data_IF_580253945504
#
_entry.id   IF_580253945504
#
_cell.length_a   1.000
_cell.length_b   1.000
_cell.length_c   1.000
_cell.angle_alpha   90.00
_cell.angle_beta   90.00
_cell.angle_gamma   90.00
#
_symmetry.space_group_name_H-M   'P 1'
#
loop_
_entity.id
_entity.type
_entity.pdbx_description
1 polymer ?
#
# COMPACT_ATOMS: atom_id res chain seq x y z
N UNK A 1 15.63 -3.93 -9.32
CA UNK A 1 16.67 -3.15 -8.56
C UNK A 1 17.33 -2.21 -10.00
N UNK A 2 16.81 -2.24 -11.25
CA UNK A 2 17.70 -1.83 -12.31
C UNK A 2 17.40 -0.19 -12.46
N UNK A 3 16.49 0.10 -12.43
CA UNK A 3 16.06 1.38 -11.76
C UNK A 3 16.83 2.12 -10.74
N UNK A 4 17.45 1.74 -9.60
CA UNK A 4 17.66 1.94 -7.91
C UNK A 4 16.75 3.06 -7.52
N UNK A 5 16.02 2.50 -7.51
CA UNK A 5 14.50 2.81 -6.75
C UNK A 5 14.75 2.56 -5.53
N UNK A 6 15.41 3.44 -4.86
CA UNK A 6 15.71 3.21 -3.38
C UNK A 6 14.91 3.97 -2.48
N UNK A 7 13.69 4.87 -2.60
CA UNK A 7 12.57 4.75 -2.24
C UNK A 7 11.67 4.29 -2.12
N UNK A 8 11.68 2.87 -2.72
CA UNK A 8 10.52 2.27 -3.17
C UNK A 8 10.51 0.83 -1.39
N UNK A 9 9.75 0.52 -0.52
CA UNK A 9 10.10 -0.39 0.03
C UNK A 9 8.65 -1.21 -0.13
N UNK A 10 8.88 -2.49 -0.60
CA UNK A 10 7.67 -3.03 -0.46
C UNK A 10 8.17 -4.48 0.75
N UNK A 11 6.50 -4.41 1.22
CA UNK A 11 6.65 -5.79 2.47
C UNK A 11 5.67 -6.85 1.64
N UNK A 12 6.19 -8.25 1.41
CA UNK A 12 5.34 -9.71 1.12
C UNK A 12 5.19 -10.05 2.57
N UNK A 13 3.47 -10.10 2.65
CA UNK A 13 2.98 -10.75 3.31
C UNK A 13 3.45 -12.92 2.99
N UNK A 14 4.41 -13.29 3.48
CA UNK A 14 4.65 -14.39 3.62
C UNK A 14 4.05 -15.28 3.72
N UNK A 15 2.27 -15.97 4.29
CA UNK A 15 1.71 -16.56 4.79
C UNK A 15 1.54 -17.94 4.21
N UNK A 16 2.38 -18.40 3.26
CA UNK A 16 2.31 -19.46 2.26
C UNK A 16 1.09 -19.89 2.27
N UNK A 17 -0.02 -18.84 2.18
CA UNK A 17 -1.06 -19.29 1.68
C UNK A 17 -1.78 -18.65 0.24
N UNK A 18 -2.74 -19.48 -0.54
CA UNK A 18 -3.14 -18.77 -1.43
C UNK A 18 -4.85 -19.32 -1.25
N UNK A 19 -5.80 -18.69 -2.49
CA UNK A 19 -7.32 -19.60 -2.45
C UNK A 19 -7.00 -20.77 -2.57
N UNK A 20 -6.49 -21.49 -2.91
CA UNK A 20 -6.89 -22.95 -3.41
C UNK A 20 -5.99 -23.83 -2.53
N UNK A 21 -4.67 -22.86 -1.38
CA UNK A 21 -4.28 -24.21 -0.45
C UNK A 21 -3.06 -23.67 0.16
N UNK A 22 -2.21 -24.37 -0.30
CA UNK A 22 -0.52 -24.12 0.53
C UNK A 22 -0.15 -23.75 -0.72
N UNK A 23 0.97 -22.50 -0.61
CA UNK A 23 1.11 -22.01 -2.26
C UNK A 23 2.25 -22.83 -2.42
N UNK A 24 2.67 -24.15 -1.63
CA UNK A 24 3.69 -25.28 -2.63
C UNK A 24 2.96 -26.39 -3.01
N UNK A 25 1.67 -26.10 -3.64
CA UNK A 25 0.80 -26.07 -4.16
C UNK A 25 1.09 -25.69 -5.94
N UNK A 26 1.48 -24.95 -6.32
CA UNK A 26 2.15 -24.06 -7.12
C UNK A 26 3.22 -23.15 -7.13
N UNK A 27 3.60 -22.72 -6.02
CA UNK A 27 5.21 -21.73 -5.84
C UNK A 27 5.71 -21.95 -4.86
N UNK A 28 6.88 -22.24 -5.06
CA UNK A 28 8.14 -23.18 -4.12
C UNK A 28 9.15 -22.41 -4.39
N UNK A 29 9.27 -21.15 -4.65
CA UNK A 29 10.25 -20.08 -5.22
C UNK A 29 11.03 -20.14 -4.12
N UNK A 30 12.31 -19.31 -4.01
CA UNK A 30 12.99 -18.07 -2.92
C UNK A 30 12.60 -17.16 -3.35
N UNK A 31 11.58 -16.21 -2.74
CA UNK A 31 10.98 -14.80 -3.23
C UNK A 31 12.72 -14.10 -2.81
N UNK A 32 13.04 -14.11 -1.87
CA UNK A 32 14.22 -13.35 -1.62
C UNK A 32 15.09 -13.10 -2.41
N UNK A 33 15.41 -14.51 -2.89
CA UNK A 33 16.78 -14.64 -3.64
C UNK A 33 16.40 -14.35 -5.00
N UNK A 34 14.90 -14.47 -5.54
CA UNK A 34 14.71 -13.69 -6.81
C UNK A 34 14.78 -12.09 -6.50
N UNK A 35 14.04 -11.61 -5.93
CA UNK A 35 14.30 -9.88 -5.82
C UNK A 35 15.95 -9.58 -5.49
N UNK A 36 16.95 -10.68 -4.60
CA UNK A 36 18.30 -10.40 -4.50
C UNK A 36 19.00 -10.33 -5.96
N UNK A 37 18.14 -11.07 -6.63
CA UNK A 37 19.03 -11.25 -8.13
C UNK A 37 18.53 -10.37 -9.51
N UNK A 38 17.36 -9.91 -9.15
CA UNK A 38 16.85 -7.88 -9.44
C UNK A 38 17.53 -7.10 -8.94
N UNK A 39 18.91 -7.21 -8.28
CA UNK A 39 19.26 -6.39 -7.47
C UNK A 39 18.70 -4.99 -6.10
N UNK A 40 17.72 -6.16 -5.60
CA UNK A 40 16.71 -5.65 -4.44
C UNK A 40 17.62 -5.84 -3.03
N UNK A 41 17.52 -4.76 -2.12
CA UNK A 41 17.83 -4.94 -0.78
C UNK A 41 16.94 -6.05 -0.12
N UNK A 42 17.25 -7.42 0.53
CA UNK A 42 16.22 -7.73 1.07
C UNK A 42 16.11 -8.10 2.40
N UNK A 43 15.30 -7.72 3.18
CA UNK A 43 15.08 -7.74 4.36
C UNK A 43 13.68 -8.81 4.96
N UNK A 44 14.03 -9.87 6.54
CA UNK A 44 13.39 -10.60 6.72
C UNK A 44 12.62 -10.30 8.24
N UNK A 45 11.41 -10.80 8.34
CA UNK A 45 10.87 -11.04 9.48
C UNK A 45 10.21 -12.17 10.19
N UNK A 46 11.00 -13.03 10.16
CA UNK A 46 10.63 -14.69 10.65
C UNK A 46 9.26 -14.63 11.37
N UNK A 47 9.02 -13.54 12.16
CA UNK A 47 7.41 -14.32 13.35
C UNK A 47 6.87 -12.77 13.22
N UNK A 48 6.59 -12.26 12.08
CA UNK A 48 5.14 -11.42 12.08
C UNK A 48 4.40 -11.06 12.55
N UNK A 49 3.71 -12.17 13.22
CA UNK A 49 2.65 -12.43 13.93
C UNK A 49 2.54 -12.23 15.53
N UNK A 50 4.29 -12.31 16.19
CA UNK A 50 4.24 -12.02 17.29
C UNK A 50 5.70 -11.17 17.62
N UNK A 51 6.88 -10.92 16.65
CA UNK A 51 7.29 -9.84 17.08
C UNK A 51 7.60 -8.90 17.77
N UNK A 52 8.10 -7.76 18.25
CA UNK A 52 8.14 -7.11 19.02
C UNK A 52 7.88 -5.76 18.30
N UNK A 53 7.42 -4.80 18.28
CA UNK A 53 6.64 -3.53 16.99
C UNK A 53 8.06 -2.67 17.06
N UNK A 54 9.22 -2.53 17.78
CA UNK A 54 10.84 -2.00 17.31
C UNK A 54 10.88 -3.02 16.38
N UNK A 55 11.19 -4.43 16.26
CA UNK A 55 12.04 -4.68 15.01
C UNK A 55 11.02 -4.72 13.60
N UNK A 56 9.94 -3.71 13.78
CA UNK A 56 9.09 -3.29 12.56
C UNK A 56 10.09 -1.92 12.10
N UNK A 57 9.97 -1.18 13.30
CA UNK A 57 11.11 -0.01 13.18
C UNK A 57 11.98 -0.21 12.52
N UNK A 58 12.70 -0.73 13.57
CA UNK A 58 14.52 -1.37 12.71
C UNK A 58 14.25 -1.54 11.55
N UNK A 59 13.33 -2.31 10.64
CA UNK A 59 13.79 -2.62 9.50
C UNK A 59 13.42 -1.93 8.43
N UNK A 60 12.32 -1.10 8.46
CA UNK A 60 11.30 0.37 7.79
C UNK A 60 12.96 1.55 8.12
N UNK A 61 13.38 1.43 9.20
CA UNK A 61 14.81 2.32 9.16
C UNK A 61 15.65 2.21 8.03
N UNK A 62 16.24 0.27 8.52
CA UNK A 62 16.78 -0.14 7.57
C UNK A 62 17.17 0.10 6.12
N UNK A 63 15.35 -0.30 5.63
CA UNK A 63 15.11 -0.30 4.62
C UNK A 63 15.55 1.32 4.10
N UNK A 64 14.82 2.24 4.61
CA UNK A 64 14.90 3.74 4.51
C UNK A 64 16.38 4.72 4.04
N UNK A 65 17.58 3.70 5.00
CA UNK A 65 18.28 4.04 4.79
C UNK A 65 19.60 3.25 3.49
N UNK A 66 19.32 3.20 2.70
CA UNK A 66 19.46 2.55 1.35
C UNK A 66 19.37 3.52 0.86
N UNK A 67 20.09 3.54 -0.46
CA UNK A 67 20.78 4.86 -1.09
C UNK A 67 20.84 4.12 -2.97
N UNK A 68 20.43 3.19 -3.07
CA UNK A 68 21.07 2.34 -4.06
C UNK A 68 19.93 1.15 -4.48
N UNK A 69 18.92 0.32 -4.09
CA UNK A 69 18.40 -0.38 -4.02
C UNK A 69 17.04 -0.79 -3.60
N UNK A 70 16.14 -0.57 -4.27
CA UNK A 70 14.60 -0.26 -3.63
C UNK A 70 14.72 -1.73 -2.82
N UNK A 71 13.83 -1.94 -1.44
CA UNK A 71 13.98 -2.74 -0.39
C UNK A 71 12.23 -3.81 -0.63
N UNK A 72 12.89 -5.36 -0.58
CA UNK A 72 11.28 -5.67 -0.32
C UNK A 72 11.79 -6.33 1.58
N UNK A 73 10.51 -6.27 2.19
CA UNK A 73 10.78 -6.99 3.80
C UNK A 73 9.74 -8.44 2.80
N UNK A 74 10.46 -9.44 3.62
CA UNK A 74 9.62 -11.20 3.42
C UNK A 74 9.19 -11.28 5.01
N UNK A 75 8.20 -10.62 4.74
CA UNK A 75 7.48 -10.97 6.65
C UNK A 75 6.68 -12.51 6.58
N UNK A 76 7.67 -13.19 7.37
CA UNK A 76 6.73 -14.35 7.70
C UNK A 76 5.61 -14.33 8.58
N UNK A 77 4.16 -14.86 8.27
CA UNK A 77 3.06 -14.59 9.07
C UNK A 77 2.02 -15.81 9.07
N UNK A 78 1.15 -15.67 9.73
CA UNK A 78 0.07 -16.96 9.60
C UNK A 78 -1.26 -15.62 9.27
N UNK A 79 -1.92 -16.53 8.22
CA UNK A 79 -3.19 -16.21 7.75
C UNK A 79 -4.11 -16.24 8.51
N UNK A 80 -5.09 -15.39 8.81
CA UNK A 80 -5.98 -15.67 9.64
C UNK A 80 -5.27 -15.87 11.19
N UNK A 81 -4.64 -15.11 11.76
CA UNK A 81 -3.69 -15.53 13.23
C UNK A 81 -4.42 -15.12 14.08
N UNK A 82 -4.95 -16.12 15.07
CA UNK A 82 -5.79 -16.35 16.05
C UNK A 82 -7.01 -16.54 15.52
N UNK A 83 -7.49 -17.01 14.61
CA UNK A 83 -8.84 -17.63 14.26
C UNK A 83 -9.21 -18.81 14.49
N UNK A 84 -8.19 -19.45 15.24
CA UNK A 84 -8.58 -20.83 16.00
C UNK A 84 -8.86 -21.56 15.18
N UNK A 85 -9.07 -23.26 15.52
CA UNK A 85 -8.59 -24.46 14.94
C UNK A 85 -9.29 -23.79 13.90
N UNK A 86 -8.74 -24.71 12.57
CA UNK A 86 -9.64 -24.83 11.35
C UNK A 86 -9.62 -23.64 10.12
N UNK A 87 -9.68 -22.40 10.65
CA UNK A 87 -9.08 -21.09 9.76
C UNK A 87 -7.57 -20.60 9.61
N UNK A 88 -7.14 -20.65 11.23
CA UNK A 88 -5.53 -20.06 10.99
C UNK A 88 -4.86 -20.89 9.97
N UNK A 89 -4.00 -20.28 9.71
CA UNK A 89 -2.91 -20.84 8.83
C UNK A 89 -3.73 -21.54 7.52
N UNK A 90 -4.80 -21.27 7.11
CA UNK A 90 -5.83 -22.05 5.80
C UNK A 90 -5.92 -21.11 4.82
N UNK A 91 -6.48 -21.51 3.82
CA UNK A 91 -7.46 -21.12 2.67
C UNK A 91 -8.47 -20.23 3.00
N UNK A 92 -9.00 -21.02 4.12
CA UNK A 92 -10.51 -20.34 4.41
C UNK A 92 -10.44 -19.47 5.02
N UNK A 93 -9.05 -18.74 5.54
CA UNK A 93 -9.23 -17.48 6.09
C UNK A 93 -8.74 -16.62 5.22
N UNK A 94 -8.74 -16.82 3.76
CA UNK A 94 -8.62 -15.68 2.99
C UNK A 94 -9.54 -14.89 2.52
N UNK A 95 -10.64 -15.40 2.28
CA UNK A 95 -12.11 -15.33 1.32
C UNK A 95 -13.41 -15.51 2.37
N UNK A 96 -13.17 -16.26 3.38
CA UNK A 96 -14.46 -17.11 3.97
C UNK A 96 -15.21 -16.26 4.84
N UNK A 97 -16.79 -16.44 5.15
CA UNK A 97 -16.87 -16.53 6.45
C UNK A 97 -16.19 -16.91 7.68
N UNK A 98 -16.19 -15.84 8.70
CA UNK A 98 -16.02 -16.72 9.60
C UNK A 98 -17.14 -17.32 10.61
N UNK A 99 -16.93 -18.85 10.77
CA UNK A 99 -18.08 -19.25 11.82
C UNK A 99 -18.27 -19.58 12.92
N UNK A 100 -17.24 -19.33 13.61
CA UNK A 100 -17.18 -19.24 14.74
C UNK A 100 -16.78 -17.71 15.42
N UNK A 101 -17.62 -16.45 14.60
CA UNK A 101 -17.27 -15.09 14.66
C UNK A 101 -17.75 -14.46 16.35
N UNK A 102 -18.43 -15.16 17.00
CA UNK A 102 -18.71 -14.92 18.91
C UNK A 102 -17.33 -15.59 19.57
N UNK A 103 -17.05 -16.80 18.98
CA UNK A 103 -15.98 -17.32 19.89
C UNK A 103 -14.58 -16.20 19.43
N UNK A 104 -14.29 -15.56 18.76
CA UNK A 104 -13.40 -14.66 18.00
C UNK A 104 -13.80 -13.54 18.66
N UNK A 105 -14.83 -12.87 19.09
CA UNK A 105 -15.18 -11.98 19.34
C UNK A 105 -14.58 -12.36 20.79
N UNK A 106 -15.05 -13.11 21.60
CA UNK A 106 -15.18 -13.11 22.76
C UNK A 106 -13.10 -13.17 23.38
N UNK A 107 -12.49 -13.98 22.22
CA UNK A 107 -11.12 -13.76 22.69
C UNK A 107 -10.63 -12.72 22.38
N UNK A 108 -10.61 -11.98 20.84
CA UNK A 108 -9.83 -10.74 20.82
C UNK A 108 -10.35 -9.62 21.38
N UNK A 109 -11.80 -9.31 21.65
CA UNK A 109 -12.26 -8.21 22.43
C UNK A 109 -11.92 -7.99 23.81
N UNK A 110 -11.39 -8.98 24.27
CA UNK A 110 -10.71 -9.16 26.16
C UNK A 110 -9.15 -8.68 26.11
N UNK A 111 -8.82 -8.57 27.12
CA UNK A 111 -6.97 -8.08 27.09
C UNK A 111 -6.49 -9.93 26.92
N UNK A 112 -7.31 -10.82 27.07
CA UNK A 112 -6.34 -12.33 27.63
C UNK A 112 -6.42 -12.77 25.95
N UNK A 113 -7.17 -12.12 24.88
CA UNK A 113 -6.62 -12.99 23.70
C UNK A 113 -5.87 -11.88 22.97
N UNK A 114 -5.36 -11.02 23.41
CA UNK A 114 -4.89 -10.44 22.88
C UNK A 114 -3.16 -10.49 22.23
N UNK A 115 -1.88 -10.52 21.74
CA UNK A 115 -0.67 -10.94 21.75
C UNK A 115 -0.42 -10.60 23.49
N UNK A 116 0.54 -11.66 23.53
CA UNK A 116 1.09 -11.56 24.85
C UNK A 116 2.71 -11.60 24.42
N UNK A 117 3.14 -10.81 23.51
CA UNK A 117 4.70 -10.73 23.44
C UNK A 117 5.15 -9.67 25.01
N UNK A 118 6.49 -9.56 25.32
CA UNK A 118 6.87 -9.26 26.10
C UNK A 118 7.26 -7.88 25.89
N UNK A 119 6.32 -6.99 24.71
CA UNK A 119 6.90 -5.90 24.37
C UNK A 119 5.89 -5.20 25.28
N UNK A 120 6.27 -3.65 25.16
CA UNK A 120 5.39 -2.74 25.94
C UNK A 120 4.27 -2.20 25.01
N UNK A 121 4.05 -2.68 23.84
CA UNK A 121 3.01 -2.11 23.06
C UNK A 121 1.69 -3.10 23.24
N UNK A 122 2.11 -4.32 23.64
CA UNK A 122 1.21 -5.61 23.48
C UNK A 122 0.46 -4.96 24.67
N UNK A 123 1.21 -4.73 25.93
CA UNK A 123 1.01 -4.60 27.42
C UNK A 123 -0.21 -3.51 27.57
N UNK A 124 0.53 -2.46 27.00
CA UNK A 124 -0.31 -0.81 26.40
C UNK A 124 -1.61 -1.39 26.18
N UNK A 125 -1.91 -1.89 24.98
CA UNK A 125 -3.15 -2.38 23.99
C UNK A 125 -3.73 -2.84 25.38
N UNK A 126 -3.44 -4.14 26.00
CA UNK A 126 -4.15 -4.65 27.11
C UNK A 126 -5.02 -4.09 28.22
N UNK A 127 -3.79 -3.17 28.84
CA UNK A 127 -4.48 -2.60 29.57
C UNK A 127 -5.59 -1.25 29.20
N UNK A 128 -5.23 -0.81 27.71
CA UNK A 128 -6.10 0.25 27.21
C UNK A 128 -7.58 -0.62 26.96
N UNK A 129 -7.63 -2.35 27.10
CA UNK A 129 -9.04 -3.05 27.10
C UNK A 129 -9.68 -2.97 27.65
N UNK A 130 -8.42 -3.19 29.27
CA UNK A 130 -8.86 -3.53 30.09
C UNK A 130 -9.86 -2.04 30.95
N UNK A 131 -8.91 -0.81 30.57
CA UNK A 131 -9.94 0.09 30.86
C UNK A 131 -11.25 0.67 30.25
N UNK A 132 -11.16 0.17 28.99
CA UNK A 132 -12.49 0.37 28.65
C UNK A 132 -13.62 -0.74 28.90
N UNK A 133 -13.36 -1.66 29.51
CA UNK A 133 -14.09 -2.94 29.67
C UNK A 133 -14.41 -2.26 31.16
N UNK A 134 -14.04 -2.06 31.69
CA UNK A 134 -13.91 -1.48 33.48
C UNK A 134 -15.17 0.14 33.36
N UNK A 135 -14.70 0.79 32.14
CA UNK A 135 -15.29 2.21 32.25
C UNK A 135 -16.98 1.80 31.71
N UNK A 136 -16.81 0.70 30.39
CA UNK A 136 -18.31 0.36 30.29
C UNK A 136 -19.14 -0.50 31.62
N UNK A 137 -18.62 -1.56 31.85
CA UNK A 137 -18.67 -2.16 33.41
C UNK A 137 -19.78 -1.11 34.12
N UNK A 138 -19.02 0.38 34.77
CA UNK A 138 -19.61 1.14 35.62
C UNK A 138 -21.02 1.95 34.88
N UNK A 139 -20.76 2.16 33.39
CA UNK A 139 -22.08 3.11 32.68
C UNK A 139 -23.61 1.61 33.15
N UNK A 140 -22.99 0.78 32.62
CA UNK A 140 -24.38 -0.89 33.12
C UNK A 140 -25.08 -0.64 34.69
N UNK A 141 -23.67 -0.75 35.02
CA UNK A 141 -23.82 -1.20 36.46
C UNK A 141 -25.21 -0.16 36.97
N UNK A 142 -25.12 1.45 36.41
CA UNK A 142 -26.32 2.53 36.99
C UNK A 142 -27.38 2.11 35.66
N UNK A 143 -27.46 0.98 34.66
CA UNK A 143 -28.97 0.68 34.68
C UNK A 143 -29.22 -0.69 34.60
N UNK A 144 -29.82 -1.32 35.78
CA UNK A 144 -30.12 -2.60 36.37
C UNK A 144 -30.50 -3.61 35.17
N UNK A 145 -29.32 -4.11 34.90
CA UNK A 145 -29.51 -5.70 34.26
C UNK A 145 -28.71 -6.46 34.49
N UNK A 146 -29.11 -7.41 34.41
CA UNK A 146 -28.41 -9.00 34.99
C UNK A 146 -27.74 -9.42 33.63
N UNK A 147 -26.58 -10.33 33.51
CA UNK A 147 -25.93 -10.87 32.61
C UNK A 147 -24.26 -11.41 33.54
N UNK A 148 -24.76 -12.76 33.95
CA UNK A 148 -23.40 -13.31 34.04
C UNK A 148 -22.24 -13.99 33.54
N UNK A 149 -21.88 -13.26 31.86
CA UNK A 149 -20.81 -13.41 31.50
C UNK A 149 -19.86 -12.44 30.79
N UNK A 150 -18.76 -12.79 30.55
CA UNK A 150 -17.79 -12.10 30.53
C UNK A 150 -17.90 -10.94 29.99
N UNK A 151 -17.10 -9.64 30.37
CA UNK A 151 -17.64 -8.75 29.15
C UNK A 151 -16.75 -8.43 28.40
N UNK A 152 -17.22 -8.45 26.97
CA UNK A 152 -16.29 -7.48 25.91
C UNK A 152 -16.78 -6.74 25.57
N UNK A 153 -15.77 -5.90 24.38
CA UNK A 153 -16.35 -4.79 23.95
C UNK A 153 -17.15 -4.74 22.81
N UNK A 154 -18.05 -3.82 22.44
CA UNK A 154 -19.00 -3.93 21.69
C UNK A 154 -18.36 -3.54 20.60
N UNK A 155 -19.55 -4.49 19.07
CA UNK A 155 -18.67 -4.22 17.52
C UNK A 155 -18.53 -3.05 17.58
N UNK A 156 -17.36 -2.81 16.76
CA UNK A 156 -17.10 -1.37 16.05
C UNK A 156 -16.50 -0.20 16.93
N UNK A 157 -16.58 -1.27 18.30
CA UNK A 157 -15.69 -0.01 19.28
C UNK A 157 -14.55 0.01 18.97
N UNK A 158 -14.28 1.85 18.70
CA UNK A 158 -12.84 2.09 19.22
C UNK A 158 -12.60 3.06 20.47
N UNK A 159 -11.54 2.63 21.06
CA UNK A 159 -11.31 3.64 22.31
C UNK A 159 -11.03 4.95 21.80
N UNK A 160 -11.14 5.26 22.79
CA UNK A 160 -11.09 7.13 22.61
C UNK A 160 -8.98 7.10 22.29
N UNK A 161 -8.51 6.32 23.44
CA UNK A 161 -6.80 6.70 23.47
C UNK A 161 -6.19 6.48 22.34
N UNK A 162 -6.92 5.12 21.39
CA UNK A 162 -6.35 4.34 19.95
C UNK A 162 -7.33 5.83 19.28
N UNK A 163 -8.21 6.36 18.71
CA UNK A 163 -8.46 7.53 18.05
C UNK A 163 -7.54 8.56 17.78
N UNK A 164 -7.55 9.37 19.01
CA UNK A 164 -6.95 10.42 19.41
C UNK A 164 -5.25 9.86 19.12
N UNK A 165 -4.39 8.79 19.31
CA UNK A 165 -3.50 8.60 18.90
C UNK A 165 -2.91 8.98 17.26
N UNK A 166 -4.71 8.03 16.61
CA UNK A 166 -4.47 7.87 15.23
C UNK A 166 -4.49 9.40 14.80
N UNK A 167 -5.49 10.01 15.13
CA UNK A 167 -5.76 11.60 14.92
C UNK A 167 -4.50 12.65 14.69
N UNK A 168 -3.87 12.40 16.16
CA UNK A 168 -2.57 13.26 16.38
C UNK A 168 -1.15 12.89 14.99
N UNK A 169 -1.38 11.35 14.36
CA UNK A 169 -0.59 11.63 13.08
C UNK A 169 -1.17 11.80 12.44
N UNK A 170 -2.18 12.31 11.95
CA UNK A 170 -2.49 13.22 11.09
C UNK A 170 -2.45 14.51 11.05
N UNK A 171 -2.75 15.27 12.07
CA UNK A 171 -1.96 16.52 12.27
C UNK A 171 -0.41 16.90 12.13
N UNK A 172 -0.15 15.55 12.50
CA UNK A 172 1.56 15.81 12.05
C UNK A 172 2.11 15.35 10.70
N UNK A 173 0.90 14.93 9.82
CA UNK A 173 0.66 14.46 8.18
C UNK A 173 0.41 16.13 7.70
N UNK A 174 -0.72 16.60 8.37
CA UNK A 174 -0.93 18.15 7.81
C UNK A 174 0.49 19.05 7.73
N UNK A 175 0.76 18.88 8.89
CA UNK A 175 1.68 19.97 9.76
C UNK A 175 3.11 20.16 8.14
N UNK A 176 3.48 18.66 8.12
CA UNK A 176 4.33 18.50 6.86
C UNK A 176 3.84 18.75 5.52
N UNK A 177 2.46 18.62 5.35
CA UNK A 177 1.98 18.98 4.04
C UNK A 177 2.53 20.47 4.10
N UNK A 178 1.60 21.63 5.45
CA UNK A 178 1.83 22.83 5.70
C UNK A 178 3.50 23.49 5.16
N UNK A 179 4.41 22.54 5.88
CA UNK A 179 5.84 23.20 5.63
C UNK A 179 6.46 22.53 4.38
N UNK A 180 5.78 21.95 3.68
CA UNK A 180 5.97 21.22 2.04
C UNK A 180 5.76 22.81 1.18
N UNK A 181 4.20 22.83 1.51
CA UNK A 181 3.82 23.61 0.67
C UNK A 181 4.36 25.31 0.87
N UNK A 182 4.68 25.40 1.89
CA UNK A 182 5.69 26.79 2.24
C UNK A 182 6.84 26.83 1.53
N UNK A 183 7.65 25.47 1.64
CA UNK A 183 8.82 25.09 0.64
C UNK A 183 8.50 25.39 -1.30
N UNK A 184 7.33 24.81 -1.42
CA UNK A 184 7.03 24.70 -2.76
C UNK A 184 6.84 26.36 -3.44
N UNK A 185 5.97 27.19 -2.12
CA UNK A 185 6.21 28.63 -2.72
C UNK A 185 7.48 29.30 -2.61
N UNK A 186 8.37 29.27 -1.92
CA UNK A 186 9.60 29.72 -1.73
C UNK A 186 10.20 29.22 -3.09
N UNK A 187 9.69 28.09 -3.20
CA UNK A 187 10.75 27.89 -4.71
C UNK A 187 10.47 28.41 -5.84
N UNK A 188 9.27 28.71 -6.44
CA UNK A 188 8.39 29.46 -7.21
C UNK A 188 8.69 30.95 -7.02
N UNK A 189 9.02 31.55 -5.75
CA UNK A 189 9.52 32.62 -5.60
C UNK A 189 11.04 32.81 -6.16
N UNK A 190 11.56 32.13 -5.42
CA UNK A 190 13.31 32.02 -6.11
C UNK A 190 13.82 31.89 -7.31
N UNK A 191 12.94 30.92 -7.99
CA UNK A 191 13.18 30.38 -9.02
C UNK A 191 12.49 30.91 -10.40
N UNK A 192 11.19 32.07 -10.05
CA UNK A 192 10.59 31.97 -11.48
C UNK A 192 11.28 33.00 -12.33
N UNK A 193 12.39 33.70 -11.99
CA UNK A 193 13.09 34.61 -12.59
C UNK A 193 14.31 33.45 -13.30
N UNK A 194 15.11 33.04 -12.67
CA UNK A 194 16.20 31.86 -13.04
C UNK A 194 15.67 30.72 -14.14
N UNK A 195 14.71 30.09 -13.76
CA UNK A 195 14.20 28.89 -14.41
C UNK A 195 13.01 29.04 -15.05
N UNK A 196 11.89 29.82 -15.41
CA UNK A 196 10.59 30.43 -15.83
C UNK A 196 9.95 28.77 -16.33
N UNK A 197 10.79 28.43 -16.86
CA UNK A 197 9.76 27.13 -17.60
C UNK A 197 9.51 25.99 -16.58
N UNK A 198 10.93 25.73 -15.38
CA UNK A 198 10.37 24.63 -14.74
C UNK A 198 9.42 25.18 -13.86
N UNK A 199 9.91 26.32 -12.92
CA UNK A 199 8.37 27.02 -12.38
C UNK A 199 6.84 26.92 -13.05
N UNK A 200 7.02 27.29 -14.50
CA UNK A 200 5.67 26.99 -14.87
C UNK A 200 5.46 25.26 -15.22
N UNK A 201 5.93 24.54 -15.38
CA UNK A 201 5.77 23.37 -15.72
C UNK A 201 5.36 22.33 -14.54
N UNK A 202 6.12 22.74 -13.51
CA UNK A 202 5.39 22.58 -12.19
C UNK A 202 4.39 22.83 -11.96
N UNK A 203 4.49 23.85 -11.61
CA UNK A 203 2.96 24.22 -11.30
C UNK A 203 1.77 23.94 -11.85
N UNK A 204 1.70 24.30 -13.34
CA UNK A 204 0.58 23.41 -13.88
C UNK A 204 0.33 22.08 -14.03
N UNK A 205 1.68 21.33 -13.87
CA UNK A 205 1.14 19.63 -13.34
C UNK A 205 0.61 19.37 -11.88
N UNK A 206 0.87 20.48 -11.45
CA UNK A 206 0.31 20.58 -9.61
C UNK A 206 -0.92 20.32 -9.94
N UNK A 207 -1.47 21.28 -10.83
CA UNK A 207 -2.74 21.91 -10.74
C UNK A 207 -3.24 20.79 -12.21
N UNK A 208 -3.04 19.79 -12.33
CA UNK A 208 -3.22 18.52 -13.35
C UNK A 208 -3.36 18.60 -14.49
N UNK A 209 -2.80 20.27 -15.33
CA UNK A 209 -2.01 20.97 -16.93
C UNK A 209 -1.26 20.09 -16.87
N UNK A 210 -1.51 19.03 -17.69
CA UNK A 210 -0.09 17.96 -18.36
C UNK A 210 -0.16 18.24 -19.31
N UNK A 211 -0.87 18.66 -20.54
CA UNK A 211 -0.88 19.17 -22.01
C UNK A 211 -1.11 20.65 -22.29
N UNK A 212 0.02 21.14 -22.97
CA UNK A 212 0.18 22.46 -23.69
C UNK A 212 -1.52 22.57 -24.14
N UNK A 213 -2.21 23.83 -24.24
CA UNK A 213 -3.74 23.76 -24.99
C UNK A 213 -3.49 23.78 -26.18
N UNK A 214 -2.22 23.97 -26.98
CA UNK A 214 -2.02 23.60 -28.25
C UNK A 214 -1.40 22.22 -28.46
N UNK A 215 -1.42 21.36 -27.70
CA UNK A 215 -0.76 20.03 -27.96
C UNK A 215 -1.72 19.23 -29.22
N UNK A 216 -2.54 19.33 -29.84
CA UNK A 216 -3.18 18.66 -30.51
C UNK A 216 -2.92 19.77 -31.72
N UNK A 217 -2.73 20.87 -32.10
CA UNK A 217 -1.71 21.35 -33.15
C UNK A 217 -0.30 20.81 -33.73
N UNK A 218 0.39 20.41 -32.13
CA UNK A 218 1.58 19.38 -32.99
C UNK A 218 1.54 18.51 -33.61
N UNK A 219 0.60 17.67 -33.09
CA UNK A 219 -0.42 16.39 -33.97
C UNK A 219 -0.73 16.38 -35.56
N UNK A 220 -1.44 17.45 -35.51
CA UNK A 220 -2.00 17.91 -36.68
C UNK A 220 -0.80 18.81 -37.42
N UNK A 221 -0.12 19.14 -37.28
CA UNK A 221 1.21 19.65 -38.14
C UNK A 221 2.04 18.54 -38.55
N UNK A 222 2.57 17.45 -37.58
CA UNK A 222 3.00 16.46 -37.60
C UNK A 222 2.57 15.25 -38.83
N UNK A 223 1.47 14.53 -38.11
CA UNK A 223 0.36 14.34 -39.73
C UNK A 223 0.46 15.03 -40.96
N UNK A 224 0.28 16.52 -40.56
CA UNK A 224 0.13 17.01 -42.69
C UNK A 224 1.65 16.80 -43.27
N UNK A 225 3.34 17.09 -42.11
CA UNK A 225 4.20 17.53 -42.54
C UNK A 225 4.78 15.18 -43.21
N UNK A 226 4.05 14.68 -42.49
CA UNK A 226 4.38 13.41 -42.80
C UNK A 226 3.78 12.72 -43.55
N UNK A 227 2.58 13.43 -44.17
CA UNK A 227 1.41 12.67 -44.70
C UNK A 227 1.35 11.89 -45.86
N UNK A 228 2.69 12.01 -46.81
CA UNK A 228 2.90 11.13 -47.86
C UNK A 228 3.64 9.49 -47.04
N UNK A 229 4.67 9.68 -46.06
CA UNK A 229 5.13 8.98 -45.57
C UNK A 229 4.17 8.26 -44.80
N UNK A 230 3.02 8.25 -44.08
CA UNK A 230 2.44 8.05 -43.33
C UNK A 230 1.11 7.17 -44.58
N UNK A 231 0.76 7.34 -45.67
CA UNK A 231 0.14 7.01 -46.53
C UNK A 231 0.89 5.62 -47.15
N UNK A 232 1.84 5.69 -47.41
CA UNK A 232 3.26 5.11 -47.82
C UNK A 232 3.05 3.91 -47.01
N UNK A 233 3.46 4.01 -45.54
CA UNK A 233 3.46 3.12 -44.76
C UNK A 233 2.20 1.86 -44.37
N UNK A 234 0.99 2.71 -44.81
CA UNK A 234 0.05 1.97 -44.13
C UNK A 234 -0.59 1.12 -45.63
N UNK A 235 -0.05 1.73 -46.83
CA UNK A 235 -0.56 0.54 -47.98
C UNK A 235 0.44 -0.22 -48.27
N UNK A 236 1.89 -0.52 -47.87
CA UNK A 236 2.66 -1.54 -47.38
C UNK A 236 1.71 -2.22 -46.53
N UNK A 237 1.44 -1.86 -45.22
CA UNK A 237 0.70 -2.91 -44.07
C UNK A 237 -0.36 -3.36 -44.86
N UNK A 238 -1.21 -2.71 -45.74
CA UNK A 238 -2.39 -3.16 -46.12
C UNK A 238 -2.01 -4.30 -47.63
N UNK A 239 -0.90 -3.90 -47.94
CA UNK A 239 -0.89 -4.57 -49.52
C UNK A 239 -1.46 -4.47 -50.66
N UNK A 240 -1.21 -2.82 -50.44
CA UNK A 240 -1.81 -2.37 -51.71
C UNK A 240 -0.73 -2.24 -52.48
N UNK A 241 -0.94 -2.11 -53.60
CA UNK A 241 -0.04 -1.79 -54.77
C UNK A 241 -0.12 -0.05 -55.09
N UNK A 242 1.27 0.37 -55.17
CA UNK A 242 1.42 1.63 -55.75
C UNK A 242 0.70 1.86 -56.89
N UNK A 243 0.32 3.17 -56.88
CA UNK A 243 -0.44 3.85 -57.92
C UNK A 243 0.40 4.39 -59.30
N UNK A 244 1.63 4.19 -59.40
CA UNK A 244 2.59 4.02 -60.69
C UNK A 244 2.53 3.16 -61.81
N UNK A 245 1.83 1.77 -61.51
CA UNK A 245 1.09 0.96 -62.23
C UNK A 245 -0.14 0.87 -63.13
N UNK A 246 -0.67 2.05 -63.10
CA UNK A 246 -2.04 2.22 -63.61
C UNK A 246 -1.51 2.69 -65.42
N UNK A 247 -1.28 1.67 -66.15
CA UNK A 247 -0.99 1.91 -67.69
C UNK A 247 -2.74 2.67 -68.03
N UNK A 248 -2.60 4.08 -68.55
CA UNK A 248 -3.49 4.63 -69.25
C UNK A 248 -3.92 3.54 -70.72
N UNK A 249 -5.73 3.43 -69.77
CA UNK A 249 -6.26 2.61 -70.45
C UNK A 249 -6.94 3.33 -71.36
N UNK A 250 -6.24 4.07 -72.50
CA UNK A 250 -7.17 4.88 -73.78
C UNK A 250 -7.44 3.60 -74.51
N UNK A 251 -8.52 2.60 -74.80
CA UNK A 251 -9.12 2.42 -75.47
C UNK A 251 -10.87 2.22 -75.70
#
# INVERSE_FOLDING_TARGET
GHLKLHKLIAFYDDNETTIDGKTNLAFSEDVGARFAAYNWNVLRIEDGNQCPSTLYEKVVQEAKSQREKPTIVVMKTIIGCGAGRGLEGTSKAHGGTFSNIEDLRAKWHSPKGLRSSGDSVDAQVASLVQRELDGLALSAVASESDAGGETVLPKFHVPQPVMKKFRDFGTRGDSKADEWEEMLLRYYSEFKDKEPDLVRDLSERMQGKYLTDDWHASINQYLNKHNEMIKSSLRTLRNEPDEADEPDAMR
#
